data_IF_266549432826
#
_entry.id   IF_266549432826
#
_cell.length_a   1.000
_cell.length_b   1.000
_cell.length_c   1.000
_cell.angle_alpha   90.00
_cell.angle_beta   90.00
_cell.angle_gamma   90.00
#
_symmetry.space_group_name_H-M   'P 1'
#
loop_
_entity.id
_entity.type
_entity.pdbx_description
1 polymer ?
#
# COMPACT_ATOMS: atom_id res chain seq x y z
N UNK A 1 24.87 14.70 1.82
CA UNK A 1 24.32 14.32 2.82
C UNK A 1 24.90 13.21 3.97
N UNK A 2 24.73 12.37 4.00
CA UNK A 2 25.66 11.18 4.84
C UNK A 2 27.05 11.74 4.97
N UNK A 3 27.55 11.21 3.73
CA UNK A 3 28.56 11.32 3.61
C UNK A 3 29.35 12.91 4.25
N UNK A 4 28.77 13.93 4.34
CA UNK A 4 28.89 15.33 4.70
C UNK A 4 28.63 15.73 5.87
N UNK A 5 28.16 14.49 6.64
CA UNK A 5 28.29 14.87 8.01
C UNK A 5 29.33 13.88 8.53
N UNK A 6 30.11 13.26 7.56
CA UNK A 6 31.40 12.56 8.27
C UNK A 6 31.11 11.18 8.40
N UNK A 7 29.99 10.14 7.72
CA UNK A 7 30.01 8.57 7.79
C UNK A 7 31.15 8.13 6.50
N UNK A 8 31.67 7.05 6.40
CA UNK A 8 31.87 6.14 5.58
C UNK A 8 31.13 5.64 4.88
N UNK A 9 30.74 5.87 3.45
CA UNK A 9 29.89 5.28 2.98
C UNK A 9 30.20 5.00 1.60
N UNK A 10 28.99 3.61 1.59
CA UNK A 10 29.01 2.49 0.21
C UNK A 10 27.84 2.24 -0.03
N UNK A 11 27.53 2.97 -1.45
CA UNK A 11 26.27 2.34 -2.09
C UNK A 11 26.18 1.14 -3.04
N UNK A 12 25.13 0.94 -2.60
CA UNK A 12 24.11 -0.26 -3.02
C UNK A 12 23.31 -0.04 -4.01
N UNK A 13 23.31 -0.47 -5.09
CA UNK A 13 22.97 -0.85 -6.13
C UNK A 13 21.59 -2.09 -6.06
N UNK A 14 20.94 -2.13 -6.37
CA UNK A 14 19.85 -3.54 -6.47
C UNK A 14 18.94 -3.46 -7.25
N UNK A 15 19.89 -5.13 -8.40
CA UNK A 15 18.86 -5.68 -9.06
C UNK A 15 17.64 -6.95 -8.70
N UNK A 16 16.40 -5.75 -8.55
CA UNK A 16 15.57 -7.16 -8.13
C UNK A 16 14.36 -7.45 -9.33
N UNK A 17 14.86 -6.97 -10.68
CA UNK A 17 13.98 -7.45 -11.54
C UNK A 17 14.45 -7.47 -12.93
N UNK A 18 15.33 -8.40 -14.03
CA UNK A 18 15.35 -8.58 -15.11
C UNK A 18 14.58 -8.28 -16.48
N UNK A 19 14.57 -7.38 -16.74
CA UNK A 19 14.26 -7.19 -17.84
C UNK A 19 14.62 -7.36 -19.31
N UNK A 20 15.74 -8.12 -19.12
CA UNK A 20 16.12 -8.73 -20.01
C UNK A 20 15.46 -10.20 -20.93
N UNK A 21 15.19 -10.61 -19.82
CA UNK A 21 14.75 -12.21 -20.03
C UNK A 21 13.17 -11.66 -20.27
N UNK A 22 12.79 -10.67 -20.54
CA UNK A 22 10.93 -10.32 -20.74
C UNK A 22 11.07 -9.25 -22.26
N UNK A 23 11.74 -8.48 -22.54
CA UNK A 23 11.94 -7.45 -23.30
C UNK A 23 12.69 -7.34 -24.36
N UNK A 24 14.04 -7.40 -24.02
CA UNK A 24 15.25 -6.99 -24.53
C UNK A 24 15.32 -5.40 -24.48
N UNK A 25 14.76 -4.84 -23.56
CA UNK A 25 15.35 -3.13 -23.39
C UNK A 25 15.57 -3.04 -22.38
N UNK A 26 16.98 -2.71 -21.64
CA UNK A 26 16.94 -2.46 -20.46
C UNK A 26 17.24 -1.30 -19.66
N UNK A 27 15.85 -1.01 -18.88
CA UNK A 27 15.95 0.33 -18.62
C UNK A 27 16.96 0.07 -16.85
N UNK A 28 16.88 -0.52 -16.17
CA UNK A 28 17.97 -0.93 -15.00
C UNK A 28 19.31 -0.72 -15.70
N UNK A 29 19.51 -0.93 -16.53
CA UNK A 29 21.52 -0.17 -17.17
C UNK A 29 21.23 1.58 -16.82
N UNK A 30 20.46 2.29 -17.41
CA UNK A 30 20.33 3.39 -17.31
C UNK A 30 20.15 3.97 -15.85
N UNK A 31 19.56 3.35 -14.66
CA UNK A 31 19.41 3.97 -13.82
C UNK A 31 21.02 3.15 -13.15
N UNK A 32 21.61 2.03 -13.19
CA UNK A 32 22.42 2.00 -13.01
C UNK A 32 23.76 2.55 -13.49
N UNK A 33 23.81 3.30 -14.47
CA UNK A 33 24.62 4.42 -14.74
C UNK A 33 24.64 5.65 -14.18
N UNK A 34 23.10 5.92 -13.96
CA UNK A 34 22.97 7.13 -13.13
C UNK A 34 23.48 7.18 -11.80
N UNK A 35 23.21 6.15 -11.24
CA UNK A 35 23.89 5.34 -10.03
C UNK A 35 25.45 5.72 -10.01
N UNK A 36 26.24 5.09 -10.52
CA UNK A 36 27.45 5.53 -10.80
C UNK A 36 28.29 6.66 -11.10
N UNK A 37 27.34 7.80 -12.12
CA UNK A 37 27.82 8.40 -12.16
C UNK A 37 27.25 9.62 -10.60
N UNK A 38 26.82 8.78 -10.62
CA UNK A 38 26.57 10.09 -9.01
C UNK A 38 27.54 9.57 -7.97
N UNK A 39 28.16 8.30 -7.80
CA UNK A 39 29.08 7.95 -6.82
C UNK A 39 30.51 8.20 -7.28
N UNK A 40 30.84 8.34 -8.42
CA UNK A 40 31.66 8.91 -9.24
C UNK A 40 31.97 9.93 -8.55
N UNK A 41 31.11 11.20 -9.18
CA UNK A 41 30.97 12.56 -8.49
C UNK A 41 31.58 12.53 -7.37
N UNK A 42 30.85 11.72 -6.25
CA UNK A 42 30.88 11.95 -4.86
C UNK A 42 32.09 11.44 -4.07
N UNK A 43 32.86 10.18 -5.17
CA UNK A 43 33.82 9.55 -5.07
C UNK A 43 33.18 8.10 -3.12
N UNK A 44 31.89 7.69 -3.85
CA UNK A 44 31.63 6.99 -3.37
C UNK A 44 32.13 5.34 -3.86
N UNK A 45 32.36 4.50 -3.61
CA UNK A 45 31.98 3.02 -4.00
C UNK A 45 30.69 2.88 -4.20
N UNK A 46 30.74 2.07 -5.39
CA UNK A 46 29.06 1.49 -5.60
C UNK A 46 29.26 0.11 -6.08
N UNK A 47 28.56 -0.64 -5.50
CA UNK A 47 27.90 -2.41 -5.25
C UNK A 47 26.90 -2.39 -6.27
N UNK A 48 27.24 -3.84 -6.56
CA UNK A 48 25.91 -4.08 -7.27
C UNK A 48 25.64 -5.46 -6.67
N UNK A 49 24.11 -5.59 -6.48
CA UNK A 49 23.61 -6.60 -5.74
C UNK A 49 22.29 -7.05 -6.44
N UNK A 50 22.67 -8.42 -6.56
CA UNK A 50 21.61 -8.99 -7.39
C UNK A 50 20.53 -9.61 -6.61
N UNK A 51 18.85 -9.28 -6.75
CA UNK A 51 18.23 -9.81 -5.47
C UNK A 51 17.07 -10.63 -6.44
N UNK A 52 17.19 -10.32 -7.75
CA UNK A 52 15.86 -10.90 -8.71
C UNK A 52 15.31 -12.43 -8.17
N UNK A 53 15.86 -13.80 -7.69
CA UNK A 53 15.27 -14.39 -7.24
C UNK A 53 14.36 -14.21 -6.36
N UNK A 54 14.97 -13.77 -4.65
CA UNK A 54 14.78 -13.22 -3.88
C UNK A 54 13.29 -12.30 -3.87
N UNK A 55 13.62 -11.76 -5.05
CA UNK A 55 12.37 -10.40 -5.42
C UNK A 55 11.25 -11.49 -5.80
N UNK A 56 11.18 -12.28 -6.73
CA UNK A 56 10.44 -13.55 -7.40
C UNK A 56 9.72 -13.86 -6.36
N UNK A 57 10.34 -14.93 -5.92
CA UNK A 57 10.23 -15.88 -5.07
C UNK A 57 9.21 -15.00 -3.44
N UNK A 58 9.64 -14.04 -2.88
CA UNK A 58 8.82 -13.43 -1.91
C UNK A 58 7.99 -12.14 -2.18
N UNK A 59 7.93 -11.62 -3.08
CA UNK A 59 7.02 -10.64 -3.54
C UNK A 59 6.26 -11.08 -4.37
N UNK A 60 6.82 -10.83 -5.96
CA UNK A 60 6.20 -11.16 -7.14
C UNK A 60 5.08 -12.75 -7.21
N UNK A 61 5.88 -13.86 -6.80
CA UNK A 61 5.22 -14.70 -6.36
C UNK A 61 3.81 -14.61 -5.65
N UNK A 62 3.99 -13.98 -4.68
CA UNK A 62 3.14 -13.63 -3.75
C UNK A 62 1.62 -12.57 -4.29
N UNK A 63 2.82 -11.87 -5.27
CA UNK A 63 1.23 -11.10 -5.92
C UNK A 63 0.60 -11.78 -7.14
N UNK A 64 0.99 -12.21 -7.70
CA UNK A 64 0.36 -12.92 -8.19
C UNK A 64 -0.76 -14.04 -8.04
N UNK A 65 -0.92 -14.59 -6.78
CA UNK A 65 -1.48 -16.13 -6.20
C UNK A 65 -2.91 -14.38 -5.50
N UNK A 66 -2.43 -13.54 -4.93
CA UNK A 66 -3.21 -12.61 -4.83
C UNK A 66 -4.36 -11.55 -5.90
N UNK A 67 -3.59 -11.87 -6.66
CA UNK A 67 -4.24 -11.33 -8.32
C UNK A 67 -5.49 -12.12 -8.84
N UNK A 68 -4.96 -13.82 -8.40
CA UNK A 68 -5.39 -15.01 -9.17
C UNK A 68 -6.76 -14.85 -8.27
N UNK A 69 -6.56 -14.89 -6.55
CA UNK A 69 -7.86 -15.07 -5.91
C UNK A 69 -8.52 -13.45 -5.36
N UNK A 70 -8.41 -12.53 -6.75
CA UNK A 70 -9.07 -11.19 -7.23
C UNK A 70 -9.00 -10.33 -5.78
N UNK A 71 -8.07 -10.57 -5.34
CA UNK A 71 -7.42 -9.28 -4.19
C UNK A 71 -6.45 -8.05 -5.03
N UNK A 72 -6.64 -6.74 -4.83
CA UNK A 72 -5.76 -6.00 -5.27
C UNK A 72 -4.44 -5.72 -4.40
N UNK A 73 -3.54 -6.42 -4.36
CA UNK A 73 -1.89 -6.31 -3.65
C UNK A 73 -1.64 -4.82 -3.44
N UNK A 74 -0.54 -4.69 -2.88
CA UNK A 74 0.70 -3.43 -2.73
C UNK A 74 1.68 -4.26 -2.90
N UNK A 75 2.72 -4.34 -3.88
CA UNK A 75 4.18 -4.52 -3.72
C UNK A 75 4.94 -3.67 -3.21
N UNK A 76 4.87 -2.76 -3.10
CA UNK A 76 6.04 -1.78 -2.52
C UNK A 76 6.23 -2.12 -1.17
N UNK A 77 4.78 -2.28 -0.85
CA UNK A 77 5.13 -2.37 1.06
C UNK A 77 5.83 -3.63 1.35
N UNK A 78 5.69 -4.83 0.45
CA UNK A 78 6.39 -6.12 0.85
C UNK A 78 7.64 -5.95 -0.08
N UNK A 79 7.95 -5.38 -1.18
CA UNK A 79 9.64 -4.71 -1.27
C UNK A 79 10.12 -3.91 -0.25
N UNK A 80 9.75 -3.31 -0.09
CA UNK A 80 10.12 -2.77 1.70
C UNK A 80 10.30 -3.59 2.49
N UNK A 81 9.26 -4.29 2.85
CA UNK A 81 9.35 -5.48 4.35
C UNK A 81 10.72 -6.75 3.73
N UNK A 82 10.77 -7.31 2.36
CA UNK A 82 11.00 -8.33 2.14
C UNK A 82 12.46 -8.36 1.55
N UNK A 83 12.38 -6.82 0.98
CA UNK A 83 13.75 -6.59 0.00
C UNK A 83 14.40 -5.45 0.74
N UNK A 84 14.39 -4.49 1.12
CA UNK A 84 14.90 -2.93 1.14
C UNK A 84 15.31 -3.44 2.72
N UNK A 85 14.36 -3.81 3.53
CA UNK A 85 14.52 -3.62 4.90
C UNK A 85 14.45 -5.08 5.81
N UNK A 86 15.01 -6.03 4.40
CA UNK A 86 15.55 -7.61 5.25
C UNK A 86 16.17 -8.02 4.12
N UNK A 87 16.24 -8.53 2.92
CA UNK A 87 17.57 -8.84 2.27
C UNK A 87 18.95 -7.80 2.21
N UNK A 88 18.38 -6.28 1.94
CA UNK A 88 19.56 -5.64 1.58
C UNK A 88 20.03 -5.43 2.96
N UNK A 89 19.41 -5.25 4.20
CA UNK A 89 19.74 -4.81 5.34
C UNK A 89 20.65 -6.27 5.84
N UNK A 90 20.20 -7.29 6.08
CA UNK A 90 20.93 -8.22 5.93
C UNK A 90 22.37 -8.52 5.45
N UNK A 91 22.15 -7.98 3.88
CA UNK A 91 23.47 -8.39 3.04
C UNK A 91 24.12 -6.86 3.72
N UNK A 92 24.04 -5.33 4.35
CA UNK A 92 24.63 -4.76 4.78
C UNK A 92 25.54 -4.96 5.80
N UNK A 93 24.66 -5.13 6.88
CA UNK A 93 24.81 -5.64 8.29
C UNK A 93 26.00 -6.98 7.90
N UNK A 94 25.81 -7.59 7.40
CA UNK A 94 26.52 -9.28 7.28
C UNK A 94 27.80 -9.42 6.74
N UNK A 95 27.68 -9.20 5.77
CA UNK A 95 28.41 -9.09 4.35
C UNK A 95 29.32 -7.93 4.45
N UNK A 96 28.78 -6.05 4.08
CA UNK A 96 29.28 -5.36 4.37
C UNK A 96 29.94 -4.89 5.58
N UNK A 97 29.72 -5.93 6.81
CA UNK A 97 29.95 -5.18 8.03
C UNK A 97 29.21 -3.72 8.68
N UNK A 98 28.41 -3.28 8.20
CA UNK A 98 27.98 -1.86 7.90
C UNK A 98 27.02 -1.47 9.31
N UNK A 99 27.38 -0.75 10.01
CA UNK A 99 26.43 -0.17 11.29
C UNK A 99 25.38 -0.02 10.56
N UNK A 100 25.10 0.88 9.80
CA UNK A 100 23.49 0.84 9.64
C UNK A 100 23.59 1.37 7.76
N UNK A 101 21.96 1.19 7.21
CA UNK A 101 21.78 1.24 6.03
C UNK A 101 21.07 2.62 5.84
N UNK A 102 20.85 3.17 4.87
CA UNK A 102 20.47 4.10 4.39
C UNK A 102 19.75 4.44 3.44
N UNK A 103 18.25 5.25 3.37
CA UNK A 103 17.16 4.78 2.07
C UNK A 103 17.23 6.20 1.38
N UNK A 104 16.75 6.61 0.24
CA UNK A 104 15.84 8.09 -0.09
C UNK A 104 14.57 7.60 0.36
N UNK A 105 13.86 7.42 1.19
CA UNK A 105 12.41 7.38 1.83
C UNK A 105 12.32 8.23 2.55
N UNK A 106 11.60 9.47 2.06
CA UNK A 106 10.31 10.40 2.85
C UNK A 106 9.59 9.96 4.25
N UNK A 107 10.47 9.67 5.17
CA UNK A 107 10.11 9.11 6.51
C UNK A 107 10.95 10.02 8.04
N UNK A 108 10.46 10.08 8.83
CA UNK A 108 11.78 10.52 10.20
C UNK A 108 11.57 9.06 11.08
N UNK A 109 12.45 9.19 11.84
CA UNK A 109 12.21 8.38 12.67
C UNK A 109 12.49 9.65 14.25
N UNK A 110 12.51 8.62 15.69
CA UNK A 110 12.85 9.07 16.69
C UNK A 110 14.28 9.42 17.08
N UNK A 111 14.96 8.11 16.27
CA UNK A 111 16.40 8.18 16.24
C UNK A 111 16.71 9.54 15.60
N UNK A 112 16.42 10.39 14.78
CA UNK A 112 17.18 11.38 13.73
C UNK A 112 17.29 10.92 12.41
N UNK A 113 17.50 11.45 12.05
CA UNK A 113 18.08 11.82 10.47
C UNK A 113 19.46 10.35 10.04
N UNK A 114 20.16 10.52 11.12
CA UNK A 114 21.82 9.87 10.79
C UNK A 114 21.78 9.09 12.71
N UNK A 115 20.72 9.14 12.99
CA UNK A 115 20.83 7.58 14.47
C UNK A 115 21.33 8.50 15.46
N UNK A 116 21.39 9.63 15.41
CA UNK A 116 22.15 10.71 16.43
C UNK A 116 21.35 10.63 17.87
N UNK A 117 20.17 10.33 18.02
CA UNK A 117 19.28 9.78 19.17
C UNK A 117 18.78 8.10 19.41
N UNK A 118 19.94 7.35 18.42
CA UNK A 118 19.75 5.76 18.79
C UNK A 118 19.99 5.11 20.40
N UNK A 119 19.16 4.17 20.66
CA UNK A 119 18.98 4.18 22.19
C UNK A 119 18.89 2.04 21.92
N UNK A 120 19.77 1.37 22.12
CA UNK A 120 20.06 -0.05 21.92
C UNK A 120 18.73 -0.57 22.58
N UNK A 121 17.96 -0.42 23.45
CA UNK A 121 16.96 -1.07 24.01
C UNK A 121 15.46 -0.16 23.78
N UNK A 122 15.72 0.79 22.96
CA UNK A 122 14.03 1.71 22.66
C UNK A 122 14.20 1.38 21.30
N UNK A 123 12.29 0.57 21.41
CA UNK A 123 11.90 0.73 20.12
C UNK A 123 11.72 1.84 18.92
N UNK A 124 12.49 1.64 17.97
CA UNK A 124 12.80 3.33 16.85
C UNK A 124 10.84 3.05 16.79
N UNK A 125 10.34 4.50 16.37
CA UNK A 125 8.97 4.77 15.98
C UNK A 125 9.15 5.44 14.65
N UNK A 126 8.12 5.11 13.68
CA UNK A 126 8.20 5.75 12.08
C UNK A 126 7.06 6.73 12.14
N UNK A 127 7.98 8.08 12.00
CA UNK A 127 6.93 8.72 11.71
C UNK A 127 7.36 9.68 10.48
N UNK A 128 5.96 10.74 9.96
CA UNK A 128 5.59 11.12 8.75
C UNK A 128 6.78 12.12 8.51
N UNK A 129 7.04 12.09 6.95
CA UNK A 129 8.08 13.09 6.55
C UNK A 129 7.50 14.42 6.64
N UNK A 130 8.38 15.61 7.31
CA UNK A 130 8.08 16.92 6.92
C UNK A 130 7.23 17.47 5.66
N UNK A 131 7.61 16.98 4.36
CA UNK A 131 6.96 16.90 3.07
C UNK A 131 5.59 15.90 3.15
N UNK A 132 4.71 16.90 3.55
CA UNK A 132 3.47 15.41 3.64
C UNK A 132 2.87 15.30 2.05
N UNK A 133 3.35 15.62 1.35
CA UNK A 133 3.08 15.50 -0.40
C UNK A 133 3.95 14.73 -0.60
N UNK A 134 5.25 13.84 -0.19
CA UNK A 134 6.14 13.07 -0.23
C UNK A 134 6.27 12.04 1.35
N UNK A 135 5.26 12.04 1.80
CA UNK A 135 5.39 10.96 2.82
C UNK A 135 5.28 9.76 2.66
N UNK A 136 6.02 8.82 3.21
CA UNK A 136 5.92 7.44 2.89
C UNK A 136 5.99 6.33 3.93
N UNK A 137 5.74 6.63 4.76
CA UNK A 137 4.90 6.21 6.10
C UNK A 137 4.18 5.07 5.79
N UNK A 138 3.50 5.16 4.63
CA UNK A 138 2.51 4.46 4.23
C UNK A 138 3.34 2.86 3.75
N UNK A 139 4.28 2.85 2.71
CA UNK A 139 4.85 2.52 2.24
C UNK A 139 6.23 1.61 3.29
N UNK A 140 6.25 1.64 4.30
CA UNK A 140 7.09 1.69 5.79
C UNK A 140 6.27 1.24 6.85
N UNK A 141 5.04 1.05 6.45
CA UNK A 141 4.22 0.46 7.87
C UNK A 141 4.41 -0.65 8.36
N UNK A 142 5.10 -1.66 7.42
CA UNK A 142 5.17 -4.03 7.22
C UNK A 142 6.54 -3.36 7.92
N UNK A 143 7.71 -2.29 7.83
CA UNK A 143 9.48 -2.72 7.65
C UNK A 143 9.75 -3.42 9.50
N UNK A 144 10.30 -4.41 9.25
CA UNK A 144 11.10 -5.37 10.21
C UNK A 144 11.50 -3.98 11.14
N UNK A 145 11.02 -4.25 12.64
CA UNK A 145 11.49 -3.39 13.97
C UNK A 145 12.97 -3.28 13.60
N UNK A 146 13.89 -4.82 13.58
CA UNK A 146 14.92 -5.04 14.04
C UNK A 146 16.07 -4.05 12.77
N UNK A 147 15.51 -4.24 11.32
CA UNK A 147 16.06 -3.28 10.17
C UNK A 147 15.70 -1.86 10.54
N UNK A 148 14.87 -1.10 11.15
CA UNK A 148 14.17 -0.08 11.10
C UNK A 148 15.42 0.78 12.03
N UNK A 149 15.54 0.08 13.34
CA UNK A 149 16.13 0.76 14.27
C UNK A 149 17.54 1.20 13.81
N UNK A 150 18.11 0.61 13.03
CA UNK A 150 19.40 0.68 11.96
C UNK A 150 19.50 0.93 10.74
N UNK A 151 18.54 1.82 10.54
CA UNK A 151 18.16 2.44 9.53
C UNK A 151 18.34 4.29 9.29
N UNK A 152 18.87 4.77 8.18
CA UNK A 152 18.87 6.43 8.45
C UNK A 152 18.05 7.00 6.89
N UNK A 153 17.21 8.04 7.40
CA UNK A 153 16.38 8.72 6.71
C UNK A 153 16.58 10.27 6.39
N UNK A 154 17.56 10.10 5.44
CA UNK A 154 18.55 11.94 5.53
C UNK A 154 17.35 13.03 4.83
N UNK A 155 16.26 12.79 4.11
CA UNK A 155 15.40 13.55 3.63
C UNK A 155 14.46 13.50 4.14
N UNK A 156 14.19 12.90 5.04
CA UNK A 156 12.62 12.78 5.98
C UNK A 156 12.42 14.44 6.59
N UNK A 157 13.30 14.79 7.09
CA UNK A 157 13.15 16.30 7.32
C UNK A 157 12.67 17.42 6.19
N UNK A 158 13.06 17.02 5.02
CA UNK A 158 13.23 18.27 3.60
C UNK A 158 12.16 18.04 3.23
N UNK A 159 12.00 18.66 2.88
CA UNK A 159 10.92 19.28 1.47
C UNK A 159 11.52 19.42 -0.08
N UNK A 160 10.58 18.42 -0.55
CA UNK A 160 11.07 17.75 -2.36
C UNK A 160 12.20 18.91 -2.98
N UNK A 161 11.59 20.14 -2.98
CA UNK A 161 12.29 21.55 -3.61
C UNK A 161 13.60 21.75 -3.04
N UNK A 162 13.96 21.12 -1.36
CA UNK A 162 15.44 21.27 -0.64
C UNK A 162 16.36 19.89 -1.08
N UNK A 163 15.77 18.97 -1.08
CA UNK A 163 16.64 17.84 -1.84
C UNK A 163 16.89 18.34 -3.11
N UNK A 164 16.25 18.31 -4.12
CA UNK A 164 16.40 19.32 -5.55
C UNK A 164 18.01 20.49 -5.26
N UNK A 165 17.66 21.56 -4.41
CA UNK A 165 18.79 22.35 -4.23
C UNK A 165 20.03 21.59 -3.76
N UNK A 166 20.27 20.88 -2.31
CA UNK A 166 21.10 20.26 -2.44
C UNK A 166 21.72 19.39 -3.40
N UNK A 167 20.97 18.60 -4.03
CA UNK A 167 21.74 18.25 -5.41
C UNK A 167 22.15 18.69 -6.55
N UNK A 168 21.58 20.11 -6.43
CA UNK A 168 22.52 21.03 -7.42
C UNK A 168 23.19 21.89 -7.04
N UNK A 169 23.34 21.86 -5.90
CA UNK A 169 24.67 22.65 -5.14
C UNK A 169 25.58 21.69 -4.95
N UNK A 170 25.50 20.43 -4.55
CA UNK A 170 26.78 19.12 -4.97
C UNK A 170 26.78 18.69 -6.65
N UNK A 171 26.40 19.88 -7.22
CA UNK A 171 26.60 19.41 -9.06
C UNK A 171 25.92 18.20 -9.84
N UNK A 172 24.85 17.25 -8.96
CA UNK A 172 24.56 16.56 -9.47
C UNK A 172 23.03 16.80 -10.66
N UNK A 173 23.41 17.42 -11.41
CA UNK A 173 22.55 18.80 -11.85
C UNK A 173 21.57 17.57 -13.10
N UNK A 174 22.00 16.49 -14.01
CA UNK A 174 21.57 15.41 -14.53
C UNK A 174 20.34 14.65 -13.51
N UNK A 175 20.71 14.16 -12.83
CA UNK A 175 19.64 13.78 -11.52
C UNK A 175 18.39 14.80 -11.56
N UNK A 176 18.99 15.96 -11.18
CA UNK A 176 17.19 16.98 -10.71
C UNK A 176 16.50 17.27 -11.63
N UNK A 177 17.05 16.87 -13.05
CA UNK A 177 16.01 16.89 -14.20
C UNK A 177 15.45 15.96 -14.15
N UNK A 178 15.44 14.84 -13.85
CA UNK A 178 15.02 13.62 -14.27
C UNK A 178 13.77 13.38 -13.61
N UNK A 179 12.96 12.73 -14.00
CA UNK A 179 11.19 12.57 -13.75
C UNK A 179 11.47 11.73 -12.90
N UNK A 180 10.63 12.06 -11.61
CA UNK A 180 10.38 10.69 -10.66
C UNK A 180 9.85 9.51 -11.26
N UNK A 181 10.45 7.89 -10.96
CA UNK A 181 10.00 6.83 -11.50
C UNK A 181 7.81 6.70 -10.58
N UNK A 182 6.87 6.57 -11.32
CA UNK A 182 5.64 6.65 -10.51
C UNK A 182 5.51 5.34 -11.43
N UNK A 183 4.69 5.00 -10.54
CA UNK A 183 3.95 3.02 -10.80
C UNK A 183 4.86 2.18 -10.10
N UNK A 184 4.72 1.14 -9.58
CA UNK A 184 4.91 -0.11 -9.30
C UNK A 184 6.96 -0.40 -9.44
N UNK A 185 7.59 -0.53 -8.61
CA UNK A 185 9.15 -0.13 -8.24
C UNK A 185 9.67 -0.79 -9.66
N UNK A 186 9.56 -2.26 -10.10
CA UNK A 186 9.97 -2.96 -11.06
C UNK A 186 9.07 -2.80 -12.23
N UNK A 187 8.24 -2.74 -12.55
CA UNK A 187 7.18 -2.95 -13.81
C UNK A 187 7.80 -1.55 -15.09
N UNK A 188 8.74 -0.51 -14.19
CA UNK A 188 8.71 0.80 -14.83
C UNK A 188 7.30 1.34 -15.69
N UNK A 189 7.54 1.70 -16.67
CA UNK A 189 6.72 2.35 -17.42
C UNK A 189 5.37 1.84 -18.27
N UNK A 190 5.53 0.26 -18.09
CA UNK A 190 4.64 -0.36 -18.54
C UNK A 190 3.10 -0.32 -18.05
N UNK A 191 2.01 -0.54 -18.71
CA UNK A 191 0.86 -0.73 -18.17
C UNK A 191 0.56 -1.35 -17.43
N UNK A 192 0.57 -1.62 -16.52
CA UNK A 192 0.07 -2.54 -15.27
C UNK A 192 -0.88 -3.53 -15.92
N UNK A 193 -1.87 -3.52 -16.44
CA UNK A 193 -2.88 -4.51 -17.10
C UNK A 193 -1.95 -5.28 -18.34
N UNK A 194 -1.14 -5.04 -18.58
CA UNK A 194 -0.56 -5.67 -20.12
C UNK A 194 0.57 -6.16 -19.35
N UNK A 195 1.30 -6.29 -18.07
CA UNK A 195 1.98 -6.49 -17.56
C UNK A 195 1.33 -7.89 -16.76
N UNK A 196 0.43 -8.05 -15.90
CA UNK A 196 -0.33 -8.98 -15.01
C UNK A 196 -0.84 -10.04 -15.82
N UNK A 197 -1.33 -9.94 -17.05
CA UNK A 197 -1.65 -10.93 -17.81
C UNK A 197 -0.43 -11.75 -18.65
N UNK A 198 0.56 -11.37 -18.83
CA UNK A 198 1.91 -12.32 -18.91
C UNK A 198 1.40 -13.43 -17.95
N UNK A 199 1.37 -13.10 -16.51
CA UNK A 199 0.97 -13.82 -15.29
C UNK A 199 0.41 -14.46 -14.89
N UNK A 200 -1.12 -13.86 -15.37
CA UNK A 200 -2.36 -14.80 -14.79
C UNK A 200 -3.15 -14.63 -15.97
N UNK A 201 -3.63 -15.67 -15.93
CA UNK A 201 -4.86 -16.45 -17.20
C UNK A 201 -5.62 -15.17 -17.15
N UNK A 202 -6.02 -15.05 -18.47
CA UNK A 202 -7.47 -14.20 -19.10
C UNK A 202 -8.50 -15.22 -18.52
N UNK A 203 -9.98 -15.10 -18.09
CA UNK A 203 -10.84 -15.38 -17.75
C UNK A 203 -11.95 -14.42 -17.77
N UNK A 204 -12.74 -14.20 -19.14
CA UNK A 204 -13.76 -13.76 -19.53
C UNK A 204 -14.83 -13.88 -19.11
N UNK A 205 -15.56 -13.00 -18.43
CA UNK A 205 -16.55 -12.79 -17.75
C UNK A 205 -17.80 -11.81 -17.70
N UNK A 206 -19.04 -11.39 -16.88
CA UNK A 206 -19.77 -10.55 -17.29
C UNK A 206 -19.78 -9.04 -16.48
N UNK A 207 -20.36 -8.47 -16.57
CA UNK A 207 -20.15 -7.21 -15.92
C UNK A 207 -21.51 -7.26 -15.37
N UNK A 208 -22.14 -7.23 -14.50
CA UNK A 208 -23.29 -7.48 -13.69
C UNK A 208 -24.15 -6.21 -12.75
N UNK A 209 -25.49 -5.49 -13.37
CA UNK A 209 -25.37 -4.39 -12.55
C UNK A 209 -26.66 -5.15 -11.11
N UNK A 210 -25.73 -4.60 -10.68
CA UNK A 210 -26.44 -5.04 -8.99
C UNK A 210 -27.86 -3.96 -8.74
N UNK A 211 -28.29 -3.35 -9.15
CA UNK A 211 -29.87 -2.53 -9.46
C UNK A 211 -30.65 -3.70 -9.76
N UNK A 212 -30.41 -3.60 -11.12
CA UNK A 212 -31.08 -4.36 -12.33
C UNK A 212 -30.97 -5.90 -12.27
N UNK A 213 -29.74 -6.36 -11.99
CA UNK A 213 -29.53 -7.65 -11.90
C UNK A 213 -29.05 -8.42 -13.63
N UNK A 214 -29.28 -7.06 -14.27
CA UNK A 214 -28.86 -7.07 -15.73
C UNK A 214 -27.39 -7.30 -16.22
N UNK A 215 -26.52 -8.46 -17.17
CA UNK A 215 -25.31 -7.98 -17.99
C UNK A 215 -25.65 -6.82 -18.70
N UNK A 216 -24.56 -5.83 -18.01
CA UNK A 216 -24.15 -4.33 -18.35
C UNK A 216 -23.01 -4.60 -19.58
N UNK A 217 -22.32 -5.59 -19.77
CA UNK A 217 -21.00 -6.06 -20.68
C UNK A 217 -19.96 -7.00 -20.27
N UNK A 218 -18.89 -6.66 -20.74
CA UNK A 218 -18.07 -8.27 -20.67
C UNK A 218 -16.66 -8.11 -20.12
N UNK A 219 -15.76 -8.10 -19.43
CA UNK A 219 -14.53 -8.05 -19.31
C UNK A 219 -13.56 -9.70 -19.64
N UNK A 220 -12.92 -9.37 -19.36
CA UNK A 220 -11.15 -10.22 -20.01
C UNK A 220 -10.56 -10.94 -18.79
N UNK A 221 -10.78 -10.11 -17.60
CA UNK A 221 -10.45 -11.08 -16.00
C UNK A 221 -10.62 -10.74 -14.84
N UNK A 222 -11.06 -10.83 -13.82
CA UNK A 222 -11.08 -10.21 -12.53
C UNK A 222 -9.86 -9.57 -12.20
N UNK A 223 -9.04 -9.92 -12.68
CA UNK A 223 -7.06 -9.52 -12.30
C UNK A 223 -7.57 -8.14 -12.56
N UNK A 224 -7.70 -7.54 -13.49
CA UNK A 224 -7.75 -6.38 -14.51
C UNK A 224 -8.46 -5.59 -13.66
N UNK A 225 -9.12 -5.79 -12.93
CA UNK A 225 -9.85 -4.96 -11.57
C UNK A 225 -10.09 -4.83 -10.47
N UNK A 226 -10.02 -3.04 -9.92
CA UNK A 226 -9.86 -2.91 -8.33
C UNK A 226 -11.37 -2.61 -8.06
N UNK A 227 -11.70 -2.63 -6.85
CA UNK A 227 -12.86 -1.84 -6.67
C UNK A 227 -13.36 -0.77 -6.39
N UNK A 228 -14.07 -0.34 -7.13
CA UNK A 228 -14.71 1.56 -7.35
C UNK A 228 -13.75 2.08 -8.69
N UNK A 229 -13.10 1.01 -9.58
CA UNK A 229 -12.47 1.23 -10.94
C UNK A 229 -13.73 1.31 -11.90
N UNK A 230 -13.44 2.40 -12.39
CA UNK A 230 -14.64 2.72 -13.42
C UNK A 230 -14.20 2.32 -14.69
N UNK A 231 -15.52 1.17 -15.04
CA UNK A 231 -16.09 0.46 -15.92
C UNK A 231 -16.37 1.45 -17.30
N UNK A 232 -15.43 1.29 -18.27
CA UNK A 232 -15.65 1.88 -19.92
C UNK A 232 -16.78 1.14 -20.33
N UNK A 233 -17.88 0.78 -20.06
CA UNK A 233 -18.81 0.45 -20.70
C UNK A 233 -19.51 1.35 -21.61
N UNK A 234 -19.76 1.07 -22.52
CA UNK A 234 -20.35 2.31 -23.80
C UNK A 234 -21.80 2.51 -23.55
N UNK A 235 -22.22 2.91 -24.31
CA UNK A 235 -24.06 2.92 -24.43
C UNK A 235 -24.64 3.34 -22.73
N UNK A 236 -23.85 3.72 -22.09
CA UNK A 236 -25.03 3.85 -20.98
C UNK A 236 -24.97 5.40 -20.17
N UNK A 237 -26.17 5.88 -19.70
CA UNK A 237 -26.11 7.41 -19.30
C UNK A 237 -25.37 7.92 -18.49
N UNK A 238 -24.60 6.58 -17.19
CA UNK A 238 -23.50 6.84 -16.17
C UNK A 238 -22.56 6.15 -16.54
N UNK A 239 -21.28 6.22 -15.56
CA UNK A 239 -20.57 5.47 -15.85
C UNK A 239 -21.02 4.75 -15.16
N UNK A 240 -20.44 3.21 -14.57
CA UNK A 240 -20.47 2.11 -13.85
C UNK A 240 -18.83 2.06 -13.41
N UNK A 241 -18.79 1.34 -12.08
CA UNK A 241 -17.76 0.75 -11.34
C UNK A 241 -17.82 0.14 -10.59
N UNK A 242 -16.61 -0.87 -10.54
CA UNK A 242 -16.45 -2.18 -10.17
C UNK A 242 -16.77 -1.57 -8.47
N UNK A 243 -17.86 -2.92 -7.99
CA UNK A 243 -18.40 -2.96 -6.35
C UNK A 243 -17.91 -3.74 -5.97
N UNK A 244 -17.98 -5.37 -6.63
CA UNK A 244 -17.62 -6.72 -6.55
C UNK A 244 -17.06 -7.59 -7.27
N UNK A 245 -15.57 -8.20 -6.78
CA UNK A 245 -15.38 -9.32 -7.89
C UNK A 245 -16.18 -10.47 -7.16
N UNK A 246 -16.78 -11.51 -8.23
CA UNK A 246 -16.92 -12.73 -7.55
C UNK A 246 -16.19 -13.72 -8.60
N UNK A 247 -15.10 -14.58 -7.58
CA UNK A 247 -14.39 -15.92 -8.70
C UNK A 247 -15.30 -16.83 -8.98
N UNK A 248 -16.22 -17.11 -8.12
CA UNK A 248 -17.04 -18.38 -8.62
C UNK A 248 -17.59 -18.52 -9.77
N UNK A 249 -18.58 -17.18 -9.91
CA UNK A 249 -19.19 -17.34 -10.99
C UNK A 249 -18.39 -16.55 -12.14
N UNK A 250 -17.40 -15.84 -11.53
CA UNK A 250 -16.65 -15.06 -12.72
C UNK A 250 -17.09 -14.23 -13.17
N UNK A 251 -18.12 -13.35 -12.42
CA UNK A 251 -18.95 -11.93 -12.58
C UNK A 251 -17.99 -10.60 -11.76
N UNK A 252 -18.16 -9.70 -11.94
CA UNK A 252 -17.91 -8.44 -11.91
C UNK A 252 -19.02 -7.94 -11.57
N UNK A 253 -19.49 -7.73 -10.51
CA UNK A 253 -20.69 -6.67 -10.19
C UNK A 253 -20.30 -5.01 -9.95
N UNK A 254 -21.36 -4.71 -10.91
CA UNK A 254 -21.35 -3.02 -11.02
C UNK A 254 -22.45 -2.29 -10.78
N UNK A 255 -21.87 -1.02 -10.21
CA UNK A 255 -22.70 -0.29 -10.05
C UNK A 255 -22.55 1.18 -10.83
N UNK A 256 -23.78 1.75 -11.04
CA UNK A 256 -24.57 3.12 -12.06
C UNK A 256 -23.91 4.23 -10.83
N UNK A 257 -23.10 5.29 -11.72
CA UNK A 257 -22.76 7.03 -10.59
C UNK A 257 -21.57 6.65 -9.84
N UNK A 258 -21.03 7.40 -9.49
CA UNK A 258 -20.09 7.48 -8.39
C UNK A 258 -20.13 7.17 -7.29
N UNK A 259 -20.93 7.65 -6.72
CA UNK A 259 -21.40 8.08 -4.97
C UNK A 259 -22.71 6.61 -5.04
N UNK A 260 -22.57 5.58 -5.75
CA UNK A 260 -23.33 4.24 -5.01
C UNK A 260 -23.55 4.03 -3.91
N UNK A 261 -24.36 4.02 -2.95
CA UNK A 261 -24.33 3.80 -1.80
C UNK A 261 -23.80 2.03 -1.66
N UNK A 262 -23.68 1.55 -2.12
CA UNK A 262 -22.81 0.42 -2.45
C UNK A 262 -21.53 0.44 -2.32
N UNK A 263 -20.77 1.44 -2.99
CA UNK A 263 -19.53 1.76 -2.76
C UNK A 263 -18.91 2.21 -1.07
N UNK A 264 -19.80 2.56 -0.46
CA UNK A 264 -19.27 2.68 0.85
C UNK A 264 -19.68 1.96 1.89
N UNK A 265 -18.55 1.81 2.86
CA UNK A 265 -18.56 0.64 3.78
C UNK A 265 -17.60 1.70 5.19
N UNK A 266 -18.03 1.36 6.63
CA UNK A 266 -17.79 2.16 7.32
C UNK A 266 -17.13 0.97 8.59
N UNK A 267 -17.09 -0.06 8.26
CA UNK A 267 -16.48 -0.99 8.70
C UNK A 267 -15.70 -1.71 7.97
N UNK A 268 -14.30 -2.30 8.00
CA UNK A 268 -13.25 -3.46 7.86
C UNK A 268 -12.91 -4.08 8.92
N UNK A 269 -12.99 -5.49 8.19
CA UNK A 269 -11.75 -6.98 9.05
C UNK A 269 -10.69 -6.63 8.26
N UNK A 270 -9.40 -6.80 9.27
CA UNK A 270 -8.26 -6.79 8.09
C UNK A 270 -7.43 -7.44 9.23
N UNK A 271 -6.48 -8.10 8.73
CA UNK A 271 -5.64 -9.61 9.43
C UNK A 271 -5.42 -8.68 10.30
N UNK A 272 -4.51 -10.08 11.32
CA UNK A 272 -3.48 -9.43 12.22
C UNK A 272 -2.38 -8.24 12.11
N UNK A 273 -2.70 -7.03 12.79
CA UNK A 273 -1.89 -5.84 12.43
C UNK A 273 -0.29 -6.34 12.95
N UNK A 274 0.35 -5.58 11.93
CA UNK A 274 2.25 -5.74 12.48
C UNK A 274 2.25 -4.11 12.94
N UNK A 275 2.66 -4.07 14.12
CA UNK A 275 3.04 -2.98 15.00
C UNK A 275 4.26 -2.23 14.62
N UNK A 276 4.57 -1.51 14.20
CA UNK A 276 6.14 -1.07 14.20
C UNK A 276 7.26 -0.68 15.55
N UNK A 277 6.36 0.12 16.63
CA UNK A 277 6.80 -0.08 17.79
C UNK A 277 6.39 -0.98 18.80
N UNK A 278 5.11 -1.05 19.24
CA UNK A 278 4.59 -1.79 20.39
C UNK A 278 2.83 -1.91 19.81
N UNK A 279 2.02 -2.81 20.63
CA UNK A 279 0.94 -3.04 20.76
C UNK A 279 0.16 -1.92 21.47
N UNK A 280 -0.39 -0.72 20.98
CA UNK A 280 -0.99 0.18 21.84
C UNK A 280 -1.85 -0.67 23.55
N UNK A 281 -1.67 -0.01 24.41
CA UNK A 281 -1.82 -0.49 25.38
C UNK A 281 -3.75 -0.68 25.69
N UNK A 282 -4.34 0.15 25.30
CA UNK A 282 -5.64 0.03 24.76
C UNK A 282 -5.92 -0.98 24.22
N UNK A 283 -5.32 -1.76 23.47
CA UNK A 283 -5.49 -2.96 22.83
C UNK A 283 -5.35 -4.40 23.39
N UNK A 284 -4.42 -4.18 24.56
CA UNK A 284 -3.59 -5.45 25.38
C UNK A 284 -4.81 -6.29 26.26
N UNK A 285 -6.22 -5.61 26.53
CA UNK A 285 -7.35 -6.22 26.70
C UNK A 285 -8.73 -6.42 25.80
N UNK A 286 -8.62 -7.28 26.15
CA UNK A 286 -10.19 -8.02 25.00
C UNK A 286 -11.07 -6.85 24.77
N UNK A 287 -11.39 -5.99 25.44
CA UNK A 287 -12.37 -4.76 25.16
C UNK A 287 -12.08 -3.66 25.51
N UNK A 288 -10.48 -3.60 25.02
CA UNK A 288 -10.29 -1.73 24.59
C UNK A 288 -10.55 -1.78 23.13
N UNK A 289 -10.43 -0.04 23.58
CA UNK A 289 -10.52 0.61 21.97
C UNK A 289 -9.33 1.58 21.86
N UNK A 290 -8.99 1.80 20.70
CA UNK A 290 -7.80 2.27 20.32
C UNK A 290 -8.75 3.64 19.47
N UNK A 291 -8.64 4.68 19.78
CA UNK A 291 -9.06 5.84 19.12
C UNK A 291 -7.79 6.25 18.23
N UNK A 292 -7.82 5.97 16.90
CA UNK A 292 -6.61 6.95 16.03
C UNK A 292 -7.09 7.25 14.60
N UNK A 293 -6.16 7.41 13.85
CA UNK A 293 -6.36 7.81 11.90
C UNK A 293 -6.09 6.35 11.52
N UNK A 294 -6.97 6.33 10.58
CA UNK A 294 -6.41 5.36 9.30
C UNK A 294 -6.14 5.76 7.99
N UNK A 295 -5.93 5.32 7.38
CA UNK A 295 -5.56 5.30 5.75
C UNK A 295 -5.28 3.92 4.93
N UNK A 296 -5.78 3.74 3.87
CA UNK A 296 -5.63 2.80 3.06
C UNK A 296 -5.02 3.01 1.32
N UNK A 297 -4.75 4.26 1.13
CA UNK A 297 -4.62 4.52 -0.32
C UNK A 297 -3.39 5.70 -0.18
N UNK A 298 -2.36 5.46 -0.43
CA UNK A 298 -1.18 6.64 -0.15
C UNK A 298 -1.33 8.02 -0.70
N UNK A 299 -1.16 8.88 -0.06
CA UNK A 299 -1.57 10.48 0.19
C UNK A 299 -3.13 10.92 0.25
N UNK A 300 -3.88 9.69 0.41
CA UNK A 300 -5.42 10.22 0.72
C UNK A 300 -5.44 10.50 2.51
N UNK A 301 -6.70 11.37 2.65
CA UNK A 301 -6.40 12.00 3.90
C UNK A 301 -6.51 10.89 5.26
N UNK A 302 -6.02 11.42 5.93
CA UNK A 302 -6.70 10.60 7.00
C UNK A 302 -7.90 10.42 7.36
N UNK A 303 -8.68 9.30 8.04
CA UNK A 303 -9.93 9.20 8.36
C UNK A 303 -9.40 8.86 10.04
N UNK A 304 -10.46 9.84 10.52
CA UNK A 304 -10.71 9.03 12.06
C UNK A 304 -11.26 7.93 12.24
N UNK A 305 -11.06 6.77 13.35
CA UNK A 305 -11.99 5.47 13.62
C UNK A 305 -11.19 5.34 14.81
N UNK A 306 -11.75 4.01 15.10
CA UNK A 306 -12.20 2.87 15.99
C UNK A 306 -11.54 1.88 16.14
N UNK A 307 -10.57 1.38 16.73
CA UNK A 307 -9.81 -0.03 16.48
C UNK A 307 -10.59 -1.12 17.44
N UNK A 308 -10.84 -2.15 17.26
CA UNK A 308 -11.07 -3.58 18.26
C UNK A 308 -10.44 -4.22 17.72
N UNK A 309 -9.56 -4.84 18.90
CA UNK A 309 -9.04 -6.49 18.63
C UNK A 309 -10.34 -7.64 18.95
N UNK A 310 -9.65 -8.40 17.51
CA UNK A 310 -11.05 -9.35 17.83
C UNK A 310 -9.98 -10.83 18.63
N UNK A 311 -10.55 -11.79 18.72
CA UNK A 311 -10.18 -12.85 19.68
C UNK A 311 -9.32 -13.51 18.44
N UNK A 312 -9.12 -13.75 17.29
CA UNK A 312 -8.42 -14.21 16.15
C UNK A 312 -7.60 -13.72 16.29
N UNK A 313 -6.96 -12.13 16.99
CA UNK A 313 -6.05 -10.97 16.50
C UNK A 313 -6.07 -10.44 15.59
N UNK A 314 -7.18 -10.33 14.46
CA UNK A 314 -7.72 -9.42 13.60
C UNK A 314 -8.25 -8.30 14.37
N UNK A 315 -7.82 -6.74 13.26
CA UNK A 315 -8.87 -6.02 13.76
C UNK A 315 -9.85 -5.88 13.04
N UNK A 316 -11.12 -5.35 13.83
CA UNK A 316 -12.03 -4.96 13.38
C UNK A 316 -12.13 -2.70 13.42
N UNK A 317 -12.28 -2.54 12.45
CA UNK A 317 -12.21 -1.01 12.09
C UNK A 317 -13.47 -0.44 11.75
N UNK A 318 -13.73 0.56 12.35
CA UNK A 318 -14.80 1.17 12.75
C UNK A 318 -14.58 2.57 12.23
N UNK A 319 -15.11 3.43 11.22
CA UNK A 319 -14.48 4.67 10.38
C UNK A 319 -15.74 5.84 10.99
N UNK A 320 -14.96 6.74 11.25
CA UNK A 320 -16.16 7.72 11.93
C UNK A 320 -17.13 7.97 10.84
N UNK A 321 -16.71 8.20 9.25
CA UNK A 321 -16.88 8.47 7.43
C UNK A 321 -16.58 7.30 6.92
N UNK A 322 -18.20 7.18 6.25
CA UNK A 322 -17.83 5.70 4.83
C UNK A 322 -16.96 6.29 4.09
N UNK A 323 -16.20 5.14 3.27
CA UNK A 323 -15.20 5.69 2.60
C UNK A 323 -15.60 4.50 1.34
N UNK A 324 -15.68 4.58 0.04
CA UNK A 324 -15.86 5.07 -1.20
C UNK A 324 -14.48 3.53 -0.84
N UNK A 325 -14.78 2.36 -1.66
CA UNK A 325 -14.23 1.29 -2.47
C UNK A 325 -13.10 0.53 -1.36
N UNK A 326 -13.28 0.61 0.12
CA UNK A 326 -12.55 -0.37 0.44
C UNK A 326 -12.20 -1.75 -0.49
N UNK A 327 -10.77 -1.77 -0.39
CA UNK A 327 -10.06 -2.93 -1.40
C UNK A 327 -9.44 -4.02 -0.74
N UNK A 328 -10.41 -5.03 -0.79
CA UNK A 328 -9.61 -6.01 -0.20
C UNK A 328 -8.18 -6.23 -1.02
N UNK A 329 -7.22 -6.65 0.07
CA UNK A 329 -5.43 -7.16 -0.71
C UNK A 329 -4.87 -5.68 -0.51
N UNK A 330 -5.60 -4.63 -0.22
CA UNK A 330 -5.13 -3.38 0.57
C UNK A 330 -4.59 -3.32 1.19
N UNK A 331 -3.57 -2.42 1.93
CA UNK A 331 -3.00 -2.25 4.11
C UNK A 331 -4.32 -1.00 3.96
N UNK A 332 -4.39 -1.55 6.10
CA UNK A 332 -4.70 -0.45 6.51
C UNK A 332 -3.78 0.08 7.30
N UNK A 333 -3.44 1.42 7.42
CA UNK A 333 -2.02 1.54 7.70
C UNK A 333 -2.80 3.12 8.76
N UNK A 334 -2.33 2.55 10.17
CA UNK A 334 -2.95 2.98 11.50
C UNK A 334 -1.85 4.48 11.63
N UNK A 335 -2.46 5.62 12.01
CA UNK A 335 -1.66 6.92 12.67
C UNK A 335 -1.87 7.22 14.18
N UNK A 336 -1.44 7.94 14.63
CA UNK A 336 -1.24 8.57 16.06
C UNK A 336 -0.46 10.10 15.57
N UNK A 337 -1.05 11.14 15.55
CA UNK A 337 -0.44 12.38 15.77
C UNK A 337 0.30 12.15 14.17
N UNK A 338 1.74 11.99 14.38
CA UNK A 338 2.62 11.83 13.59
C UNK A 338 3.06 10.42 13.28
N UNK A 339 2.79 9.60 14.38
CA UNK A 339 3.38 8.02 14.39
C UNK A 339 2.62 7.77 13.46
N UNK A 340 3.18 6.56 12.32
CA UNK A 340 3.07 5.53 12.00
C UNK A 340 2.74 4.23 12.43
N UNK A 341 1.57 3.58 13.67
CA UNK A 341 1.85 2.99 14.62
C UNK A 341 1.51 1.37 13.71
N UNK A 342 1.58 1.10 12.45
CA UNK A 342 1.66 0.17 11.95
C UNK A 342 0.64 -0.80 11.17
N UNK A 343 0.81 -1.42 10.67
CA UNK A 343 -0.66 -1.95 9.50
C UNK A 343 -0.72 -3.30 9.00
N UNK A 344 -2.10 -3.36 8.65
CA UNK A 344 -2.84 -4.56 8.74
C UNK A 344 -3.20 -4.82 6.92
N UNK A 345 -3.27 -6.14 6.30
CA UNK A 345 -4.37 -6.35 5.03
C UNK A 345 -5.55 -6.13 5.24
N UNK A 346 -6.24 -5.72 4.57
CA UNK A 346 -7.88 -5.48 4.45
C UNK A 346 -8.02 -6.98 4.05
N UNK A 347 -9.04 -7.76 4.56
CA UNK A 347 -10.04 -8.96 4.28
C UNK A 347 -10.52 -8.71 3.83
N UNK A 348 -11.98 -8.24 4.52
CA UNK A 348 -13.13 -8.08 4.19
C UNK A 348 -13.18 -6.32 4.30
N UNK A 349 -14.51 -5.86 3.04
CA UNK A 349 -15.41 -4.71 3.82
C UNK A 349 -16.38 -5.24 4.83
N UNK A 350 -17.14 -4.61 5.52
CA UNK A 350 -18.33 -5.17 6.08
C UNK A 350 -19.11 -4.22 5.21
N UNK A 351 -20.49 -4.67 5.96
CA UNK A 351 -21.92 -4.39 4.68
C UNK A 351 -21.42 -2.90 3.88
N UNK A 352 -21.97 -2.87 2.80
CA UNK A 352 -22.31 -1.88 2.01
C UNK A 352 -23.55 -0.71 2.48
N UNK A 353 -23.52 0.44 2.59
CA UNK A 353 -24.75 1.12 2.81
C UNK A 353 -25.54 0.72 2.00
N UNK A 354 -25.79 0.25 0.68
CA UNK A 354 -26.67 -0.35 -0.10
C UNK A 354 -27.14 -1.27 0.57
N UNK A 355 -26.83 -2.67 1.14
CA UNK A 355 -27.03 -3.70 1.79
C UNK A 355 -27.78 -3.58 3.69
N UNK A 356 -27.27 -2.43 4.17
CA UNK A 356 -27.91 -1.85 5.35
C UNK A 356 -29.18 -1.40 4.63
N UNK A 357 -29.45 -0.46 3.72
CA UNK A 357 -30.62 0.45 3.37
C UNK A 357 -31.85 -0.68 3.07
N UNK A 358 -31.25 -1.78 2.15
CA UNK A 358 -32.27 -2.92 1.87
C UNK A 358 -32.73 -3.72 3.47
N UNK A 359 -32.12 -3.92 4.11
CA UNK A 359 -32.02 -4.65 5.12
C UNK A 359 -33.25 -3.76 6.31
N UNK A 360 -32.80 -2.33 5.51
CA UNK A 360 -33.72 -1.79 7.03
C UNK A 360 -34.87 -1.13 6.50
N UNK A 361 -34.94 -1.43 4.75
CA UNK A 361 -35.96 -1.56 4.01
C UNK A 361 -37.16 -2.43 4.20
N UNK A 362 -36.66 -3.93 4.02
CA UNK A 362 -36.72 -4.70 4.45
C UNK A 362 -37.58 -5.41 5.80
N UNK A 363 -36.71 -4.92 6.98
CA UNK A 363 -37.10 -4.64 8.00
C UNK A 363 -38.34 -3.85 8.27
N UNK A 364 -38.83 -2.65 8.14
CA UNK A 364 -39.83 -1.63 7.82
C UNK A 364 -41.17 -2.29 7.02
N UNK A 365 -40.60 -2.62 6.18
CA UNK A 365 -42.01 -3.49 5.63
C UNK A 365 -42.55 -4.95 6.05
N UNK A 366 -42.02 -5.28 7.14
CA UNK A 366 -41.93 -7.07 7.48
C UNK A 366 -43.12 -5.76 8.53
N UNK A 367 -42.38 -5.48 9.67
CA UNK A 367 -43.38 -4.54 10.30
C UNK A 367 -44.51 -3.99 9.84
N UNK A 368 -44.29 -3.37 9.23
CA UNK A 368 -46.26 -2.76 8.43
C UNK A 368 -46.72 -3.85 7.85
N UNK A 369 -46.28 -5.10 7.39
CA UNK A 369 -46.98 -6.26 7.20
C UNK A 369 -47.25 -7.07 8.41
N UNK A 370 -46.91 -6.68 9.28
CA UNK A 370 -47.41 -7.71 10.49
C UNK A 370 -48.40 -5.99 11.36
N UNK A 371 -48.38 -5.31 10.99
CA UNK A 371 -49.26 -4.31 12.04
C UNK A 371 -50.67 -4.46 11.03
N UNK A 372 -50.62 -4.69 9.58
CA UNK A 372 -51.62 -4.38 8.43
C UNK A 372 -52.14 -6.41 8.87
N UNK A 373 -51.75 -7.03 9.14
CA UNK A 373 -52.47 -8.55 9.69
C UNK A 373 -52.78 -8.43 11.09
N UNK A 374 -52.26 -7.51 12.04
CA UNK A 374 -53.01 -7.51 13.35
C UNK A 374 -54.36 -6.27 13.22
N UNK A 375 -54.29 -5.24 11.86
CA UNK A 375 -55.96 -4.72 11.71
C UNK A 375 -56.85 -5.49 11.41
N UNK A 376 -56.77 -6.57 10.60
CA UNK A 376 -57.62 -7.31 10.41
C UNK A 376 -58.25 -8.05 11.08
N UNK A 377 -58.13 -8.11 12.66
CA UNK A 377 -58.30 -8.98 13.10
C UNK A 377 -59.13 -8.55 14.26
N UNK A 378 -59.69 -6.95 14.57
CA UNK A 378 -60.56 -6.32 15.36
C UNK A 378 -61.95 -6.04 14.49
#
# INVERSE_FOLDING_TARGET
>A
MIFSVGFNVTAVFMKNWDITDETGYCTAEKDYEDAKWVCDKLKVPLLNVNFVKEYWNTVFSELVKEYESGYTPNPDIQCNKCIKFDMFYNFARNELKADAIATGHYVRTNFGPYLENFQPNINVKLLKASDSRKDQTFFLSQVPQKALCYSMFPIGSCLKKDVKKIAQEAGLNLIVQKKESMGICFIGSRRFKDFITEYVQNKSGNFVDIDTGVIVGTHEGIHQWTLGQRCKIGGKPQPYFVYKKDLKSNDIFVVAGTNHPALFAEFIIASEIYWIDKEPVELQNSHGILRCYFRFQHLKPLVPCNIYKTQNNQLLIKLDVPLRAITPGQYTVLYSGEECLGSAKVLHCGPSYHLLSDQFAKQTSKEISLDLKGADNI
#
